data_IF_240893047064
#
_entry.id   IF_240893047064
#
_cell.length_a   1.000
_cell.length_b   1.000
_cell.length_c   1.000
_cell.angle_alpha   90.00
_cell.angle_beta   90.00
_cell.angle_gamma   90.00
#
_symmetry.space_group_name_H-M   'P 1'
#
loop_
_entity.id
_entity.type
_entity.pdbx_description
1 polymer ?
#
# COMPACT_ATOMS: atom_id res chain seq x y z
N UNK A 1 -18.88 9.32 6.15
CA UNK A 1 -18.61 7.81 6.52
C UNK A 1 -17.14 8.33 6.23
N UNK A 2 -16.12 7.64 7.24
CA UNK A 2 -14.49 7.60 7.38
C UNK A 2 -14.23 5.89 7.46
N UNK A 3 -13.42 5.36 6.52
CA UNK A 3 -12.85 4.27 6.19
C UNK A 3 -12.07 4.22 7.11
N UNK A 4 -11.24 3.20 8.02
CA UNK A 4 -11.09 3.06 8.97
C UNK A 4 -9.29 3.33 8.79
N UNK A 5 -8.06 3.30 9.75
CA UNK A 5 -6.53 3.13 9.01
C UNK A 5 -6.36 2.15 9.03
N UNK A 6 -5.18 1.53 8.18
CA UNK A 6 -4.47 0.35 8.12
C UNK A 6 -3.87 0.12 9.56
N UNK A 7 -3.79 -1.41 9.58
CA UNK A 7 -3.08 -1.72 10.78
C UNK A 7 -2.03 -2.11 10.72
N UNK A 8 -0.79 -2.56 11.56
CA UNK A 8 0.52 -3.04 11.12
C UNK A 8 0.60 -3.87 10.29
N UNK A 9 -0.01 -4.75 10.62
CA UNK A 9 -0.61 -6.32 9.49
C UNK A 9 -0.84 -6.05 8.48
N UNK A 10 -1.33 -5.18 8.11
CA UNK A 10 -2.22 -5.17 6.72
C UNK A 10 -1.23 -4.22 5.70
N UNK A 11 -0.22 -3.61 6.62
CA UNK A 11 1.00 -2.82 5.77
C UNK A 11 2.44 -3.79 5.26
N UNK A 12 2.84 -4.23 4.03
CA UNK A 12 3.84 -4.68 3.97
C UNK A 12 5.32 -3.32 3.55
N UNK A 13 6.11 -3.70 3.65
CA UNK A 13 7.59 -2.95 3.56
C UNK A 13 8.36 -3.41 2.61
N UNK A 14 8.15 -2.49 1.63
CA UNK A 14 9.04 -2.78 0.15
C UNK A 14 9.81 -2.31 -0.11
N UNK A 15 11.24 -3.23 -0.27
CA UNK A 15 12.46 -2.58 -0.62
C UNK A 15 12.43 -1.94 -2.13
N UNK A 16 12.30 0.09 -2.29
CA UNK A 16 12.58 0.44 -3.52
C UNK A 16 13.85 0.41 -4.06
N UNK A 17 15.13 0.60 -3.24
CA UNK A 17 16.30 0.66 -3.83
C UNK A 17 17.33 0.39 -2.85
N UNK A 18 18.25 -0.42 -3.24
CA UNK A 18 19.43 -0.97 -2.31
C UNK A 18 20.75 0.58 -2.49
N UNK A 19 21.54 0.81 -2.19
CA UNK A 19 21.92 2.22 -1.74
C UNK A 19 23.72 1.67 -1.42
N UNK A 20 24.43 1.75 -1.86
CA UNK A 20 25.82 1.18 -1.63
C UNK A 20 26.68 2.82 -1.73
N UNK A 21 27.12 3.90 -0.85
CA UNK A 21 27.80 5.12 -0.83
C UNK A 21 29.08 5.28 0.42
N UNK A 22 30.41 5.77 0.21
CA UNK A 22 30.93 5.89 1.40
C UNK A 22 30.17 6.22 2.19
N UNK A 23 29.08 7.11 2.32
CA UNK A 23 28.94 7.47 3.27
C UNK A 23 27.63 6.95 3.63
N UNK A 24 26.93 6.16 3.17
CA UNK A 24 26.10 4.86 3.25
C UNK A 24 25.21 3.90 2.63
N UNK A 25 24.95 2.89 3.35
CA UNK A 25 24.83 1.92 3.17
C UNK A 25 23.66 1.17 3.46
N UNK A 26 22.99 0.51 3.02
CA UNK A 26 21.10 0.00 3.49
C UNK A 26 20.60 0.17 1.92
N UNK A 27 18.83 0.32 3.02
CA UNK A 27 17.60 0.30 1.99
C UNK A 27 17.12 1.46 2.11
N UNK A 28 16.42 1.84 0.62
CA UNK A 28 14.92 2.79 0.70
C UNK A 28 13.83 1.76 0.41
N UNK A 29 12.89 2.05 2.12
CA UNK A 29 11.70 1.25 1.72
C UNK A 29 10.52 1.97 2.10
N UNK A 30 9.79 1.46 1.02
CA UNK A 30 8.30 2.02 1.11
C UNK A 30 7.17 0.94 1.60
N UNK A 31 6.30 1.89 2.33
CA UNK A 31 4.52 1.55 2.35
C UNK A 31 3.83 1.16 2.04
N UNK A 32 3.53 -0.06 1.28
CA UNK A 32 2.13 -0.53 0.76
C UNK A 32 1.23 -1.53 1.26
N UNK A 33 -0.04 -1.51 0.66
CA UNK A 33 -1.04 -2.60 0.82
C UNK A 33 -1.00 -3.72 -0.49
N UNK A 34 -1.66 -4.63 0.30
CA UNK A 34 -2.21 -5.88 -0.84
C UNK A 34 -3.26 -5.58 -1.56
N UNK A 35 -4.26 -5.85 -2.49
CA UNK A 35 -5.71 -5.63 -2.64
C UNK A 35 -6.17 -6.51 -1.83
N UNK A 36 -5.56 -7.53 -1.36
CA UNK A 36 -6.19 -8.50 -0.44
C UNK A 36 -7.03 -7.42 0.67
N UNK A 37 -6.16 -6.73 1.41
CA UNK A 37 -6.13 -5.68 2.42
C UNK A 37 -7.47 -4.91 2.12
N UNK A 38 -7.35 -3.91 0.87
CA UNK A 38 -8.44 -3.65 0.12
C UNK A 38 -9.78 -4.70 0.15
N UNK A 39 -9.77 -5.23 -0.55
CA UNK A 39 -11.22 -6.66 -0.11
C UNK A 39 -11.38 -6.39 1.29
N UNK A 40 -10.70 -6.97 2.00
CA UNK A 40 -11.03 -7.16 3.66
C UNK A 40 -11.55 -5.80 4.44
N UNK A 41 -11.30 -4.49 3.76
CA UNK A 41 -11.68 -3.25 4.20
C UNK A 41 -13.02 -3.10 3.59
N UNK A 42 -12.99 -3.11 2.26
CA UNK A 42 -14.20 -3.18 1.53
C UNK A 42 -15.30 -4.10 2.58
N UNK A 43 -15.32 -5.71 2.31
CA UNK A 43 -16.13 -5.93 3.50
C UNK A 43 -16.38 -5.72 4.72
N UNK A 44 -15.43 -5.55 5.91
CA UNK A 44 -15.82 -4.69 7.37
C UNK A 44 -16.71 -3.45 7.13
N UNK A 45 -16.42 -2.39 5.98
CA UNK A 45 -16.79 -1.19 5.71
C UNK A 45 -18.37 -1.05 5.31
N UNK A 46 -18.65 -2.05 4.04
CA UNK A 46 -19.51 -1.43 3.37
C UNK A 46 -20.55 -3.37 3.01
N UNK A 47 -19.87 -4.59 3.64
CA UNK A 47 -20.80 -5.71 3.38
C UNK A 47 -20.21 -6.05 2.11
N UNK A 48 -19.40 -7.29 2.06
CA UNK A 48 -19.16 -8.34 0.99
C UNK A 48 -20.19 -8.40 -0.27
N UNK A 49 -21.58 -7.92 -0.17
CA UNK A 49 -22.39 -8.34 -0.97
C UNK A 49 -22.80 -6.57 -1.19
N UNK A 50 -22.26 -5.47 -0.83
CA UNK A 50 -22.25 -3.60 -1.09
C UNK A 50 -21.57 -3.33 -1.90
N UNK A 51 -20.53 -3.66 -2.17
CA UNK A 51 -19.69 -3.32 -3.23
C UNK A 51 -19.39 -4.40 -4.19
N UNK A 52 -18.88 -3.65 -5.13
CA UNK A 52 -18.12 -4.65 -6.41
C UNK A 52 -16.99 -3.82 -7.02
N UNK A 53 -16.49 -5.12 -8.00
CA UNK A 53 -15.32 -4.10 -8.81
C UNK A 53 -15.25 -4.89 -10.30
N UNK A 54 -15.55 -3.72 -10.99
CA UNK A 54 -15.57 -4.19 -12.64
C UNK A 54 -13.83 -3.44 -13.43
N UNK A 55 -13.43 -4.40 -14.23
CA UNK A 55 -12.24 -3.73 -14.92
C UNK A 55 -12.50 -3.30 -16.90
N UNK A 56 -11.82 -2.06 -17.15
CA UNK A 56 -12.31 -2.05 -18.59
C UNK A 56 -10.63 -1.62 -19.07
N UNK A 57 -10.31 -1.90 -20.19
CA UNK A 57 -9.10 -1.10 -21.14
C UNK A 57 -10.15 -0.16 -21.67
N UNK A 58 -9.43 1.10 -21.19
CA UNK A 58 -9.18 2.75 -21.67
C UNK A 58 -8.26 3.23 -22.41
N UNK A 59 -7.70 2.90 -23.85
CA UNK A 59 -6.81 3.91 -24.39
C UNK A 59 -5.88 3.06 -23.90
N UNK A 60 -5.42 1.44 -24.25
CA UNK A 60 -4.70 0.65 -23.76
C UNK A 60 -4.24 0.16 -22.31
N UNK A 61 -5.02 1.07 -21.12
CA UNK A 61 -4.61 1.01 -20.08
C UNK A 61 -5.48 0.31 -19.61
N UNK A 62 -5.43 -0.91 -18.87
CA UNK A 62 -6.15 -1.58 -17.44
C UNK A 62 -6.53 -0.49 -16.67
N UNK A 63 -8.23 -0.16 -16.69
CA UNK A 63 -8.96 0.33 -15.24
C UNK A 63 -9.46 -0.68 -14.63
N UNK A 64 -9.13 -0.33 -13.39
CA UNK A 64 -10.20 -1.07 -12.25
C UNK A 64 -11.30 -0.02 -11.97
N UNK A 65 -12.73 -0.17 -11.64
CA UNK A 65 -13.90 0.39 -10.88
C UNK A 65 -14.12 -0.26 -9.75
N UNK A 66 -14.24 0.71 -8.83
CA UNK A 66 -14.73 -0.08 -7.33
C UNK A 66 -15.89 0.99 -7.02
N UNK A 67 -17.60 0.01 -7.34
CA UNK A 67 -18.64 0.28 -6.78
C UNK A 67 -18.71 0.43 -5.34
N UNK A 68 -19.15 1.31 -4.88
CA UNK A 68 -20.28 1.02 -3.30
C UNK A 68 -21.48 1.09 -3.63
N UNK A 69 -22.45 0.49 -3.24
CA UNK A 69 -23.49 0.70 -3.13
C UNK A 69 -24.63 1.98 -1.96
N UNK A 70 -24.99 3.03 -2.71
CA UNK A 70 -25.63 3.67 -1.54
C UNK A 70 -26.85 3.48 -2.01
N UNK A 71 -27.50 3.77 -0.73
CA UNK A 71 -29.20 4.49 -0.56
C UNK A 71 -29.35 5.47 -1.51
N UNK A 72 -29.53 6.04 -2.47
CA UNK A 72 -30.39 7.11 -3.23
C UNK A 72 -31.59 7.18 -3.17
N UNK A 73 -32.32 8.12 -2.05
CA UNK A 73 -33.72 8.00 -1.94
C UNK A 73 -33.89 9.21 -2.91
N UNK A 74 -34.63 8.14 -4.25
CA UNK A 74 -35.36 9.35 -5.02
C UNK A 74 -37.28 9.11 -5.01
N UNK A 75 -37.78 10.24 -5.07
CA UNK A 75 -39.10 10.28 -4.79
C UNK A 75 -39.89 9.13 -3.79
N UNK A 76 -39.13 9.05 -2.94
CA UNK A 76 -39.52 8.55 -1.31
C UNK A 76 -38.82 6.26 -1.51
N UNK A 77 -38.34 6.38 -2.85
CA UNK A 77 -37.89 4.97 -2.47
C UNK A 77 -36.56 5.14 -2.77
N UNK A 78 -36.06 3.85 -2.72
CA UNK A 78 -34.97 3.16 -2.21
C UNK A 78 -33.93 3.17 -3.29
N UNK A 79 -33.33 3.33 -3.94
CA UNK A 79 -32.92 3.38 -5.66
C UNK A 79 -31.68 3.13 -5.55
N UNK A 80 -31.55 1.80 -5.41
CA UNK A 80 -29.83 0.97 -5.47
C UNK A 80 -28.94 2.11 -6.19
N UNK A 81 -27.62 2.13 -6.25
CA UNK A 81 -27.37 2.97 -7.21
C UNK A 81 -25.58 2.50 -6.45
N UNK A 82 -24.98 2.66 -7.66
CA UNK A 82 -22.97 2.15 -7.47
C UNK A 82 -22.37 3.45 -7.66
N UNK A 83 -21.65 3.94 -6.76
CA UNK A 83 -20.76 4.78 -6.68
C UNK A 83 -19.59 4.14 -7.19
N UNK A 84 -19.25 4.55 -8.37
CA UNK A 84 -17.54 4.20 -8.28
C UNK A 84 -16.70 5.46 -8.72
N UNK A 85 -15.23 4.41 -8.18
CA UNK A 85 -14.19 4.73 -8.26
C UNK A 85 -13.51 4.21 -9.50
N UNK A 86 -12.97 4.62 -10.16
CA UNK A 86 -12.05 4.25 -11.40
C UNK A 86 -10.59 4.50 -11.34
N UNK A 87 -9.39 3.87 -11.48
CA UNK A 87 -8.36 4.55 -11.44
C UNK A 87 -7.49 3.12 -12.55
N UNK A 88 -6.26 3.87 -13.34
CA UNK A 88 -5.45 2.82 -14.30
C UNK A 88 -4.75 2.11 -12.98
N UNK A 89 -3.65 0.86 -13.59
CA UNK A 89 -3.31 0.10 -13.54
C UNK A 89 -1.46 0.67 -14.32
N UNK A 90 -0.46 0.38 -13.60
CA UNK A 90 0.51 0.35 -14.10
C UNK A 90 1.31 -0.48 -14.20
N UNK A 91 1.32 -0.93 -16.05
CA UNK A 91 2.76 -2.25 -15.55
C UNK A 91 3.70 -2.43 -14.76
N UNK A 92 4.04 -3.57 -13.97
CA UNK A 92 5.20 -3.80 -13.63
C UNK A 92 5.95 -4.50 -14.06
N UNK A 93 7.16 -3.80 -15.09
CA UNK A 93 8.35 -5.02 -15.41
C UNK A 93 7.65 -5.65 -16.91
N UNK A 94 8.11 -5.59 -18.01
CA UNK A 94 8.00 -6.99 -18.96
C UNK A 94 8.95 -8.07 -18.84
N UNK A 95 8.37 -9.40 -18.21
CA UNK A 95 9.16 -10.23 -17.63
C UNK A 95 8.84 -10.85 -18.94
N UNK A 96 7.42 -10.88 -19.87
CA UNK A 96 7.08 -12.14 -20.52
C UNK A 96 6.21 -13.39 -20.33
N UNK A 97 6.50 -13.72 -19.02
CA UNK A 97 5.58 -14.49 -18.26
C UNK A 97 3.91 -14.74 -18.02
N UNK A 98 3.17 -12.94 -18.15
CA UNK A 98 2.24 -12.68 -18.22
C UNK A 98 1.91 -12.23 -16.61
N UNK A 99 3.13 -12.46 -16.07
CA UNK A 99 3.12 -11.46 -14.41
C UNK A 99 2.80 -10.00 -14.75
N UNK A 100 3.05 -9.23 -15.42
CA UNK A 100 3.14 -8.08 -15.92
C UNK A 100 1.46 -7.89 -15.90
N UNK A 101 0.54 -8.58 -16.37
CA UNK A 101 -0.83 -8.06 -16.86
C UNK A 101 -1.41 -7.94 -15.09
N UNK A 102 -1.24 -9.36 -14.45
CA UNK A 102 -1.40 -9.87 -13.20
C UNK A 102 -0.73 -8.83 -11.89
N UNK A 103 -0.08 -8.15 -11.97
CA UNK A 103 0.76 -6.87 -11.53
C UNK A 103 -0.07 -5.51 -11.83
N UNK A 104 -0.48 -5.40 -12.94
CA UNK A 104 -1.54 -4.24 -13.65
C UNK A 104 -2.83 -4.83 -13.26
N UNK A 105 -3.89 -5.28 -13.05
CA UNK A 105 -4.84 -5.64 -12.50
C UNK A 105 -4.69 -5.29 -10.97
N UNK A 106 -3.72 -5.96 -10.40
CA UNK A 106 -3.92 -5.52 -8.81
C UNK A 106 -3.20 -3.94 -8.11
N UNK A 107 -2.50 -3.29 -9.08
CA UNK A 107 -2.45 -1.95 -9.17
C UNK A 107 -3.47 -1.39 -9.36
N UNK A 108 -4.15 -1.64 -10.26
CA UNK A 108 -5.66 -0.42 -11.09
C UNK A 108 -6.17 -1.05 -9.69
N UNK A 109 -6.66 -1.97 -9.17
CA UNK A 109 -7.79 -1.99 -7.94
C UNK A 109 -7.29 -1.29 -6.76
N UNK A 110 -5.65 -1.45 -6.34
CA UNK A 110 -5.32 -0.61 -5.05
C UNK A 110 -5.21 0.63 -5.15
N UNK A 111 -5.36 1.04 -6.46
CA UNK A 111 -5.46 2.52 -6.95
C UNK A 111 -6.98 3.12 -6.88
N UNK A 112 -7.55 2.27 -7.22
CA UNK A 112 -9.32 3.11 -6.98
C UNK A 112 -9.33 2.56 -5.55
N UNK A 113 -9.05 1.59 -4.82
CA UNK A 113 -9.32 1.86 -3.33
C UNK A 113 -8.18 3.09 -2.53
N UNK A 114 -7.56 3.70 -2.92
CA UNK A 114 -7.13 4.85 -2.61
C UNK A 114 -7.76 6.12 -2.83
N UNK A 115 -8.76 5.86 -4.13
CA UNK A 115 -10.23 6.82 -4.01
C UNK A 115 -11.28 6.46 -3.71
N UNK A 116 -11.59 5.03 -3.17
CA UNK A 116 -12.62 5.01 -2.42
C UNK A 116 -12.26 5.37 -0.81
N UNK A 117 -11.11 5.37 -0.44
CA UNK A 117 -10.37 6.28 1.03
C UNK A 117 -9.40 5.05 1.98
N UNK A 118 -9.19 4.08 1.26
CA UNK A 118 -8.47 2.58 1.57
C UNK A 118 -6.95 3.27 1.64
N UNK A 119 -6.31 3.29 2.64
CA UNK A 119 -4.40 3.40 2.77
C UNK A 119 -3.98 4.74 2.20
N UNK A 120 -4.90 5.74 2.73
CA UNK A 120 -4.97 7.48 2.24
C UNK A 120 -3.17 7.52 2.50
N UNK A 121 -3.19 7.52 4.45
CA UNK A 121 -2.56 7.13 5.53
C UNK A 121 -1.22 7.32 4.42
N UNK A 122 -0.65 5.91 3.76
CA UNK A 122 0.55 5.95 3.58
C UNK A 122 1.35 6.83 2.90
N UNK A 123 0.22 7.12 1.88
CA UNK A 123 0.85 8.58 1.14
C UNK A 123 1.68 9.88 2.22
N UNK A 124 1.60 9.63 3.56
CA UNK A 124 2.04 10.44 4.41
C UNK A 124 3.43 9.51 5.29
N UNK A 125 4.01 8.55 4.72
CA UNK A 125 4.91 8.03 5.36
C UNK A 125 6.50 8.39 5.29
N UNK A 126 7.11 8.71 6.13
CA UNK A 126 8.29 9.42 6.34
C UNK A 126 9.28 8.72 5.11
N UNK A 127 10.46 9.32 4.90
CA UNK A 127 11.53 8.48 4.25
C UNK A 127 11.96 7.66 5.15
N UNK A 128 11.88 6.09 4.24
CA UNK A 128 12.62 5.07 5.67
C UNK A 128 13.89 4.59 4.76
N UNK A 129 14.84 4.95 5.65
CA UNK A 129 15.88 4.66 5.71
C UNK A 129 16.59 3.64 6.03
N UNK A 130 16.70 2.24 6.14
CA UNK A 130 17.06 0.72 6.90
C UNK A 130 18.68 0.84 6.82
N UNK A 131 19.60 1.05 7.65
CA UNK A 131 20.94 0.45 7.55
C UNK A 131 20.94 -0.96 7.19
N UNK A 132 21.72 -1.45 6.49
CA UNK A 132 22.06 -2.97 5.96
C UNK A 132 23.45 -3.16 5.20
N UNK A 133 24.08 -4.51 5.17
CA UNK A 133 25.21 -4.53 4.60
C UNK A 133 24.66 -4.75 3.69
N UNK A 134 25.83 -4.69 2.32
CA UNK A 134 25.11 -4.25 0.54
C UNK A 134 26.53 -5.00 0.40
N UNK A 135 26.35 -5.89 -0.77
CA UNK A 135 27.48 -6.15 -1.50
C UNK A 135 27.29 -5.54 -2.84
N UNK A 136 28.28 -5.35 -3.38
CA UNK A 136 28.24 -5.02 -5.06
C UNK A 136 27.88 -6.23 -6.07
N UNK A 137 27.20 -7.07 -7.02
CA UNK A 137 27.47 -7.92 -7.61
C UNK A 137 28.15 -7.78 -8.85
N UNK A 138 28.70 -9.11 -9.29
CA UNK A 138 29.53 -9.24 -10.34
C UNK A 138 28.35 -8.06 -11.77
N UNK A 139 27.59 -7.75 -11.92
CA UNK A 139 26.74 -7.15 -12.81
C UNK A 139 26.94 -5.76 -12.33
N UNK A 140 27.63 -5.20 -11.30
CA UNK A 140 28.11 -3.58 -10.86
C UNK A 140 26.42 -3.19 -9.83
N UNK A 141 25.82 -4.08 -9.70
CA UNK A 141 24.91 -3.61 -9.18
C UNK A 141 25.01 -3.88 -7.65
N UNK A 142 23.91 -2.86 -6.57
CA UNK A 142 23.84 -3.08 -5.01
C UNK A 142 22.97 -4.00 -4.74
N UNK A 143 23.48 -5.40 -3.88
CA UNK A 143 22.72 -6.53 -3.58
C UNK A 143 22.65 -6.29 -1.86
N UNK A 144 21.73 -6.67 -1.46
CA UNK A 144 21.39 -7.31 -0.02
C UNK A 144 22.31 -7.95 0.64
N UNK A 145 23.30 -8.12 1.53
CA UNK A 145 24.16 -9.23 1.64
C UNK A 145 23.41 -10.18 1.95
N UNK A 146 22.30 -10.10 2.71
CA UNK A 146 21.34 -11.62 2.82
C UNK A 146 20.26 -10.77 2.11
N UNK A 147 20.17 -11.75 0.93
CA UNK A 147 18.84 -11.85 -0.11
C UNK A 147 17.31 -12.09 0.41
N UNK A 148 17.68 -12.83 1.86
CA UNK A 148 16.42 -13.51 2.35
C UNK A 148 16.08 -12.18 3.36
N UNK A 149 16.52 -11.03 3.37
CA UNK A 149 16.21 -10.19 4.81
C UNK A 149 14.87 -9.89 4.03
N UNK A 150 14.02 -9.54 5.08
CA UNK A 150 12.31 -8.77 5.20
C UNK A 150 12.42 -8.02 6.45
N UNK A 151 11.40 -7.04 5.91
CA UNK A 151 11.04 -5.53 6.69
C UNK A 151 9.84 -6.19 6.96
N UNK A 152 9.35 -5.87 8.48
CA UNK A 152 7.53 -5.64 8.50
C UNK A 152 7.31 -4.37 9.67
N UNK A 153 6.12 -4.10 9.58
CA UNK A 153 5.57 -2.60 10.30
C UNK A 153 5.24 -3.45 11.97
N UNK A 154 5.91 -3.41 12.45
CA UNK A 154 5.42 -3.59 13.85
C UNK A 154 4.19 -3.27 14.99
N UNK A 155 4.82 -2.00 14.60
CA UNK A 155 3.81 -0.45 15.03
C UNK A 155 3.39 0.34 14.36
N UNK A 156 2.57 1.11 14.40
CA UNK A 156 2.19 2.36 14.08
C UNK A 156 1.10 2.96 14.15
N UNK A 157 1.23 4.17 14.91
CA UNK A 157 0.05 5.02 15.27
C UNK A 157 -0.29 6.31 14.05
N UNK A 158 -1.77 6.61 13.87
CA UNK A 158 -1.98 7.60 13.41
C UNK A 158 -1.99 9.11 14.32
N UNK A 159 -1.80 10.18 13.64
CA UNK A 159 -2.09 12.06 13.78
C UNK A 159 -3.25 12.06 13.20
N UNK A 160 -4.76 11.67 13.07
CA UNK A 160 -5.40 12.00 12.21
C UNK A 160 -5.44 10.83 10.84
N UNK A 161 -5.30 11.94 9.90
CA UNK A 161 -5.46 11.35 8.36
C UNK A 161 -3.56 11.01 8.56
N UNK A 162 -2.82 11.24 9.02
CA UNK A 162 -0.91 11.20 9.15
C UNK A 162 -0.40 9.95 9.69
N UNK A 163 0.66 9.62 8.91
CA UNK A 163 1.64 8.35 10.06
C UNK A 163 1.92 9.38 11.07
N UNK A 164 1.90 9.03 12.67
CA UNK A 164 2.11 10.16 13.68
C UNK A 164 3.57 9.39 14.00
N UNK A 165 3.35 7.82 14.11
CA UNK A 165 4.79 6.92 14.50
C UNK A 165 4.74 5.74 13.57
N UNK A 166 5.92 5.23 13.43
CA UNK A 166 6.62 4.53 12.77
C UNK A 166 7.22 3.14 13.44
N UNK A 167 7.41 1.78 13.22
CA UNK A 167 8.43 0.87 13.74
C UNK A 167 8.36 -0.27 12.65
N UNK A 168 9.30 -0.44 12.07
CA UNK A 168 9.40 -1.58 11.16
C UNK A 168 10.54 -2.39 11.90
N UNK A 169 10.55 -3.71 11.71
CA UNK A 169 11.40 -4.78 12.26
C UNK A 169 12.06 -5.60 11.33
N UNK A 170 13.16 -6.08 11.68
CA UNK A 170 13.84 -7.31 10.47
C UNK A 170 13.18 -8.39 10.80
N UNK A 171 13.57 -9.28 9.54
CA UNK A 171 12.64 -11.05 10.23
C UNK A 171 13.03 -11.49 11.60
N UNK A 172 14.09 -11.07 12.28
CA UNK A 172 14.14 -11.52 14.10
C UNK A 172 13.29 -10.56 15.11
N UNK A 173 12.58 -9.90 14.11
CA UNK A 173 12.01 -8.67 15.39
C UNK A 173 12.46 -7.55 15.59
N UNK A 174 14.15 -7.38 15.13
CA UNK A 174 14.76 -6.74 15.87
C UNK A 174 14.20 -4.75 14.88
N UNK A 175 13.53 -3.94 16.09
CA UNK A 175 13.75 -2.64 15.27
C UNK A 175 14.87 -2.50 14.94
N UNK A 176 14.69 -1.86 13.22
CA UNK A 176 15.72 -1.43 12.32
C UNK A 176 15.38 -0.03 11.58
N UNK A 177 14.11 0.74 11.93
CA UNK A 177 13.85 1.87 11.57
C UNK A 177 12.59 2.38 12.47
N UNK A 178 12.57 3.48 13.07
CA UNK A 178 12.06 3.83 14.38
C UNK A 178 11.71 5.28 13.97
N UNK A 179 10.43 5.80 14.26
CA UNK A 179 9.85 7.50 13.72
C UNK A 179 8.80 7.64 14.14
N UNK A 180 9.36 9.13 14.78
CA UNK A 180 7.81 9.61 15.57
C UNK A 180 7.57 11.11 14.81
N UNK A 181 6.59 11.65 14.51
CA UNK A 181 6.08 13.01 13.66
C UNK A 181 6.48 14.09 15.17
N UNK A 182 7.21 14.80 14.78
CA UNK A 182 7.30 16.28 15.56
C UNK A 182 6.28 16.37 16.03
N UNK A 183 5.84 16.66 17.61
CA UNK A 183 4.34 17.16 18.21
C UNK A 183 3.92 16.08 18.14
N UNK A 184 3.75 14.98 17.71
CA UNK A 184 2.98 14.00 17.77
C UNK A 184 2.84 13.08 19.84
N UNK A 185 1.84 12.89 19.90
CA UNK A 185 1.95 12.38 21.70
C UNK A 185 0.92 11.26 21.24
N UNK A 186 1.34 9.92 21.48
CA UNK A 186 1.12 8.67 21.28
C UNK A 186 -0.10 8.61 22.29
N UNK A 187 -1.44 8.64 21.78
CA UNK A 187 -2.47 8.57 22.74
C UNK A 187 -2.47 6.81 23.34
N UNK A 188 -1.97 6.67 24.43
CA UNK A 188 -1.87 5.19 25.48
C UNK A 188 -3.18 4.57 24.81
#
# INVERSE_FOLDING_TARGET
MTIRKLKADEIEVKVKQVINTEKWSGVVALLYKTARVDMDILDEEYGAMNWQSDYKEIKGNLYCGIGVRTPLAKDGELVENWVWKWDCGIESRADGEGNEKKGEASDAFKRAGFKVGIGRELYTSPKILIPAEVIVGKDGKNYLKDKYETYSVSEIQYDGNEIGSLVIVDRKGNPVFIWKKQGFNAHK
#
